data_IF_699844842834
#
_entry.id   IF_699844842834
#
_cell.length_a   1.000
_cell.length_b   1.000
_cell.length_c   1.000
_cell.angle_alpha   90.00
_cell.angle_beta   90.00
_cell.angle_gamma   90.00
#
_symmetry.space_group_name_H-M   'P 1'
#
loop_
_entity.id
_entity.type
_entity.pdbx_description
1 polymer ?
#
# COMPACT_ATOMS: atom_id res chain seq x y z
N UNK A 1 -10.57 -5.71 -14.40
CA UNK A 1 -11.10 -5.54 -13.10
C UNK A 1 -11.01 -4.10 -12.94
N UNK A 2 -12.29 -2.97 -12.57
CA UNK A 2 -11.99 -1.75 -12.27
C UNK A 2 -10.85 -1.71 -10.64
N UNK A 3 -9.83 -0.83 -11.02
CA UNK A 3 -9.30 -0.76 -9.45
C UNK A 3 -9.23 0.68 -9.39
N UNK A 4 -9.59 1.18 -8.68
CA UNK A 4 -9.70 2.64 -7.67
C UNK A 4 -8.64 2.63 -6.68
N UNK A 5 -7.21 3.31 -7.20
CA UNK A 5 -5.71 3.22 -6.72
C UNK A 5 -5.70 5.18 -6.33
N UNK A 6 -5.72 4.94 -4.79
CA UNK A 6 -5.09 6.22 -3.86
C UNK A 6 -3.59 6.53 -4.04
N UNK A 7 -3.19 7.54 -4.19
CA UNK A 7 -1.61 7.99 -3.73
C UNK A 7 -1.17 7.13 -5.49
N UNK A 8 -1.87 7.20 -6.48
CA UNK A 8 -1.27 7.17 -7.79
C UNK A 8 -0.44 7.77 -8.29
N UNK A 9 0.60 8.66 -8.02
CA UNK A 9 1.25 9.88 -8.54
C UNK A 9 2.28 9.18 -7.63
N UNK A 10 2.19 8.62 -6.64
CA UNK A 10 3.74 8.33 -5.44
C UNK A 10 4.56 7.44 -5.95
N UNK A 11 5.34 7.20 -5.43
CA UNK A 11 7.10 6.14 -6.60
C UNK A 11 6.07 4.51 -6.54
N UNK A 12 5.81 4.00 -5.66
CA UNK A 12 5.05 2.69 -5.49
C UNK A 12 3.82 2.81 -6.61
N UNK A 13 2.41 4.04 -6.03
CA UNK A 13 1.76 4.15 -6.63
C UNK A 13 1.58 4.26 -8.15
N UNK A 14 2.48 4.90 -8.96
CA UNK A 14 2.74 4.69 -10.25
C UNK A 14 3.15 3.57 -10.90
N UNK A 15 3.90 2.71 -10.04
CA UNK A 15 4.32 1.23 -10.36
C UNK A 15 3.25 0.42 -10.35
N UNK A 16 2.27 0.80 -9.34
CA UNK A 16 1.34 -0.14 -9.36
C UNK A 16 0.23 -0.01 -10.46
N UNK A 17 -0.11 1.46 -10.80
CA UNK A 17 -0.33 2.15 -11.45
C UNK A 17 -0.54 1.44 -12.82
N UNK A 18 0.91 1.50 -13.40
CA UNK A 18 1.26 0.97 -14.55
C UNK A 18 1.23 -0.50 -15.10
N UNK A 19 1.67 -0.92 -13.72
CA UNK A 19 1.65 -2.56 -13.97
C UNK A 19 -0.34 -3.35 -14.24
N UNK A 20 -0.98 -2.57 -13.49
CA UNK A 20 -2.50 -2.90 -13.47
C UNK A 20 -2.55 -2.55 -14.85
N UNK A 21 -2.62 -1.83 -15.34
CA UNK A 21 -3.32 -0.97 -17.20
C UNK A 21 -1.97 -1.98 -17.83
N UNK A 22 -0.98 -2.55 -17.80
CA UNK A 22 0.10 -3.41 -18.46
C UNK A 22 -1.09 -4.54 -18.42
N UNK A 23 -1.68 -5.39 -17.55
CA UNK A 23 -2.39 -6.36 -17.28
C UNK A 23 -3.85 -6.36 -17.52
N UNK A 24 -4.41 -4.99 -18.14
CA UNK A 24 -5.70 -4.96 -19.03
C UNK A 24 -7.22 -4.81 -17.91
N UNK A 25 -6.42 -3.97 -16.35
CA UNK A 25 -7.44 -3.78 -15.69
C UNK A 25 -8.09 -2.13 -16.39
N UNK A 26 -8.79 -1.88 -15.63
CA UNK A 26 -9.46 -0.72 -15.50
C UNK A 26 -8.80 0.31 -14.19
N UNK A 27 -7.93 1.22 -14.69
CA UNK A 27 -7.68 1.61 -13.20
C UNK A 27 -7.91 3.11 -13.08
N UNK A 28 -8.54 3.53 -12.01
CA UNK A 28 -9.21 4.70 -11.73
C UNK A 28 -8.09 5.18 -10.93
N UNK A 29 -6.86 6.12 -11.11
CA UNK A 29 -5.93 6.89 -10.87
C UNK A 29 -5.99 8.24 -9.87
N UNK A 30 -6.48 8.00 -8.70
CA UNK A 30 -6.62 8.82 -7.80
C UNK A 30 -5.61 9.55 -7.01
N UNK A 31 -5.24 10.74 -6.96
CA UNK A 31 -4.71 11.79 -6.79
C UNK A 31 -5.16 13.07 -6.15
N UNK A 32 -4.33 13.91 -5.12
CA UNK A 32 -5.35 15.23 -5.13
C UNK A 32 -5.23 16.28 -6.19
N UNK A 33 -4.34 16.27 -7.03
CA UNK A 33 -4.46 17.32 -8.19
C UNK A 33 -5.25 16.53 -9.25
N UNK A 34 -5.73 15.44 -9.07
CA UNK A 34 -6.08 14.43 -10.51
C UNK A 34 -5.10 14.42 -11.86
N UNK A 35 -3.62 14.15 -11.34
CA UNK A 35 -2.41 13.78 -12.25
C UNK A 35 -2.81 12.23 -11.83
N UNK A 36 -2.36 12.05 -13.46
CA UNK A 36 -2.32 10.01 -13.85
C UNK A 36 -0.93 9.98 -14.10
N UNK A 37 0.74 9.71 -13.67
CA UNK A 37 1.48 9.11 -13.99
C UNK A 37 1.28 8.19 -14.76
N UNK A 38 0.25 7.61 -15.46
CA UNK A 38 0.24 6.41 -16.65
C UNK A 38 -0.81 7.36 -17.75
N UNK A 39 -0.88 7.27 -18.67
CA UNK A 39 -1.54 7.42 -19.85
C UNK A 39 -1.90 6.41 -20.62
N UNK A 40 -3.11 6.42 -20.99
CA UNK A 40 -3.48 5.26 -22.23
C UNK A 40 -5.44 4.57 -21.86
N UNK A 41 -5.16 3.74 -22.38
CA UNK A 41 -6.43 3.26 -21.99
C UNK A 41 -6.61 2.27 -20.92
N UNK A 42 -8.10 2.52 -20.89
CA UNK A 42 -8.25 1.82 -19.24
C UNK A 42 -7.72 2.89 -17.98
N UNK A 43 -7.02 3.90 -18.17
CA UNK A 43 -6.34 4.61 -17.49
C UNK A 43 -7.67 6.09 -17.50
N UNK A 44 -8.00 6.54 -15.95
CA UNK A 44 -8.68 7.29 -16.05
C UNK A 44 -8.50 7.79 -14.78
N UNK A 45 -7.96 9.63 -14.59
CA UNK A 45 -7.24 10.63 -14.05
C UNK A 45 -8.49 11.09 -12.68
N UNK A 46 -8.62 10.72 -11.49
CA UNK A 46 -9.62 11.30 -11.00
C UNK A 46 -9.28 12.71 -9.61
N UNK A 47 -8.93 13.30 -9.53
CA UNK A 47 -9.24 14.17 -8.21
C UNK A 47 -9.68 14.22 -6.99
N UNK A 48 -9.35 13.63 -5.84
CA UNK A 48 -9.97 13.38 -4.32
C UNK A 48 -8.68 13.87 -3.57
N UNK A 49 -9.86 13.89 -2.57
CA UNK A 49 -8.86 14.14 -1.77
C UNK A 49 -9.45 12.51 -0.16
N UNK A 50 -8.13 12.35 -0.01
CA UNK A 50 -8.38 10.67 0.83
C UNK A 50 -9.01 11.11 2.29
N UNK A 51 -8.84 12.27 3.14
CA UNK A 51 -9.37 12.48 3.89
C UNK A 51 -10.69 12.98 3.91
N UNK A 52 -11.11 12.97 2.78
CA UNK A 52 -12.80 13.27 2.71
C UNK A 52 -13.52 12.12 2.17
N UNK A 53 -14.67 11.64 3.74
CA UNK A 53 -15.59 10.39 3.45
C UNK A 53 -16.03 10.41 1.60
N UNK A 54 -16.74 11.50 1.45
CA UNK A 54 -17.61 11.25 0.42
C UNK A 54 -17.08 11.60 -0.98
N UNK A 55 -15.95 12.45 -0.70
CA UNK A 55 -14.66 12.63 -2.01
C UNK A 55 -14.31 10.73 -2.35
N UNK A 56 -13.83 9.79 -0.97
CA UNK A 56 -13.61 8.94 -1.38
C UNK A 56 -14.42 8.12 -2.03
N UNK A 57 -15.63 7.78 -1.25
CA UNK A 57 -16.66 7.44 -1.91
C UNK A 57 -17.41 7.47 -3.54
N UNK A 58 -17.29 8.74 -3.86
CA UNK A 58 -17.62 8.86 -5.21
C UNK A 58 -16.41 8.63 -5.59
N UNK A 59 -15.26 9.00 -5.63
CA UNK A 59 -13.74 7.77 -5.95
C UNK A 59 -13.66 6.54 -6.46
N UNK A 60 -14.60 5.60 -5.81
CA UNK A 60 -14.24 4.13 -5.43
C UNK A 60 -15.80 3.82 -6.40
N UNK A 61 -16.66 4.27 -6.62
CA UNK A 61 -17.81 3.84 -6.64
C UNK A 61 -18.43 2.79 -8.32
N UNK A 62 -18.72 1.94 -8.14
CA UNK A 62 -18.17 0.85 -8.71
C UNK A 62 -16.86 -0.09 -9.36
N UNK A 63 -16.11 0.27 -8.25
CA UNK A 63 -15.24 -0.12 -8.29
C UNK A 63 -14.97 -1.95 -7.87
N UNK A 64 -14.12 -3.05 -8.26
CA UNK A 64 -14.03 -4.17 -7.53
C UNK A 64 -13.02 -4.40 -6.35
N UNK A 65 -12.13 -3.33 -6.69
CA UNK A 65 -11.25 -3.25 -5.47
C UNK A 65 -10.28 -1.83 -5.07
N UNK A 66 -10.69 -0.97 -4.07
CA UNK A 66 -9.53 -0.18 -3.82
C UNK A 66 -8.18 -0.85 -3.62
N UNK A 67 -7.19 0.07 -3.82
CA UNK A 67 -5.91 -0.29 -3.46
C UNK A 67 -5.42 1.18 -2.85
N UNK A 68 -4.32 1.35 -2.01
CA UNK A 68 -4.21 2.32 -1.56
C UNK A 68 -2.33 2.01 -1.39
N UNK A 69 -2.00 3.74 -2.16
CA UNK A 69 -0.49 3.80 -1.67
C UNK A 69 -0.45 5.20 -1.27
N UNK A 70 -1.41 5.33 0.13
CA UNK A 70 -1.33 6.27 0.63
C UNK A 70 -0.10 6.08 1.34
N UNK A 71 0.20 7.55 1.85
CA UNK A 71 1.98 7.84 2.57
C UNK A 71 2.02 9.18 3.64
N UNK A 72 2.41 8.61 5.29
CA UNK A 72 2.59 9.68 5.69
C UNK A 72 3.23 10.89 5.37
N UNK A 73 3.08 11.93 5.34
CA UNK A 73 3.58 13.20 5.72
C UNK A 73 4.99 13.42 5.66
N UNK A 74 5.86 13.84 4.79
CA UNK A 74 7.39 14.05 5.39
C UNK A 74 7.81 15.45 5.72
N UNK A 75 7.21 16.02 6.09
CA UNK A 75 7.44 17.71 6.37
C UNK A 75 7.73 17.76 7.66
N UNK A 76 8.54 16.96 8.77
CA UNK A 76 9.10 16.67 9.83
C UNK A 76 7.65 16.74 10.97
N UNK A 77 7.03 17.06 10.92
CA UNK A 77 6.36 17.09 11.80
C UNK A 77 6.10 15.56 12.69
N UNK A 78 5.20 15.00 13.60
CA UNK A 78 5.06 13.89 13.86
C UNK A 78 3.63 13.12 12.87
N UNK A 79 3.67 12.14 12.44
CA UNK A 79 2.67 11.82 11.06
C UNK A 79 1.47 10.90 11.18
N UNK A 80 1.70 10.21 12.58
CA UNK A 80 1.35 9.14 13.51
C UNK A 80 -0.42 9.72 13.21
N UNK A 81 -0.71 10.52 14.39
CA UNK A 81 -2.23 10.97 14.64
C UNK A 81 -2.76 11.65 13.19
N UNK A 82 -2.07 12.51 12.01
CA UNK A 82 -2.90 12.80 11.00
C UNK A 82 -2.89 11.45 9.97
N UNK A 83 -2.08 10.51 9.99
CA UNK A 83 -2.12 9.43 9.27
C UNK A 83 -3.09 8.56 9.19
N UNK A 84 -3.26 8.85 10.82
CA UNK A 84 -4.76 7.75 11.15
C UNK A 84 -5.81 8.29 11.14
N UNK A 85 -6.25 9.31 11.47
CA UNK A 85 -7.47 10.20 10.70
C UNK A 85 -7.53 9.76 9.50
N UNK A 86 -6.63 10.29 8.20
CA UNK A 86 -6.67 10.25 7.00
C UNK A 86 -7.10 8.83 6.67
N UNK A 87 -6.63 7.76 7.44
CA UNK A 87 -7.10 6.28 7.22
C UNK A 87 -8.48 5.88 7.56
N UNK A 88 -8.95 6.26 8.59
CA UNK A 88 -9.90 6.29 9.16
C UNK A 88 -11.19 6.79 8.15
N UNK A 89 -10.92 8.27 7.91
CA UNK A 89 -12.17 8.69 6.79
C UNK A 89 -11.71 7.95 5.18
N UNK A 90 -10.76 7.84 4.93
CA UNK A 90 -10.68 6.76 3.54
C UNK A 90 -11.25 5.42 3.82
N UNK A 91 -10.95 4.52 4.62
CA UNK A 91 -12.23 3.41 5.19
C UNK A 91 -13.20 3.65 5.17
N UNK A 92 -13.74 4.52 5.98
CA UNK A 92 -15.11 5.22 6.04
C UNK A 92 -15.89 5.44 4.14
N UNK A 93 -14.99 6.15 3.53
CA UNK A 93 -15.35 6.38 2.09
C UNK A 93 -15.55 5.41 1.19
N UNK A 94 -14.60 4.03 1.36
CA UNK A 94 -14.66 3.16 0.90
C UNK A 94 -15.90 1.77 1.42
N UNK A 95 -16.31 2.24 2.50
CA UNK A 95 -17.59 1.34 3.02
C UNK A 95 -18.88 2.01 2.34
N UNK A 96 -18.44 3.54 2.57
CA UNK A 96 -19.61 4.01 2.02
C UNK A 96 -19.81 3.98 0.47
N UNK A 97 -19.10 4.10 -0.10
CA UNK A 97 -18.76 3.67 -1.57
C UNK A 97 -19.37 1.90 -2.11
N UNK A 98 -19.26 1.19 -1.01
CA UNK A 98 -19.96 0.18 -1.47
C UNK A 98 -19.01 -0.90 -1.56
N UNK A 99 -17.31 -0.54 -1.51
CA UNK A 99 -16.35 -1.87 -1.85
C UNK A 99 -15.96 -2.74 -0.46
N UNK A 100 -15.73 -4.51 -0.83
CA UNK A 100 -15.16 -4.43 0.39
C UNK A 100 -13.76 -4.96 0.37
N UNK A 101 -13.15 -4.81 -0.73
CA UNK A 101 -11.94 -5.37 -1.46
C UNK A 101 -10.94 -4.39 -0.80
N UNK A 102 -10.21 -4.36 -0.40
CA UNK A 102 -8.96 -3.45 -0.25
C UNK A 102 -7.23 -4.04 -0.17
N UNK A 103 -6.82 -3.71 -0.84
CA UNK A 103 -5.26 -3.79 -0.91
C UNK A 103 -4.13 -2.23 -0.18
N UNK A 104 -3.86 -2.57 0.70
CA UNK A 104 -3.13 -1.39 0.91
C UNK A 104 -0.93 -1.43 1.17
N UNK A 105 -0.80 -0.46 0.23
CA UNK A 105 0.84 -0.52 0.53
C UNK A 105 0.84 -0.62 1.96
N UNK A 106 1.96 -1.10 2.47
CA UNK A 106 1.80 -1.08 3.77
C UNK A 106 3.83 -0.63 4.26
N UNK A 107 4.16 -0.60 5.33
CA UNK A 107 5.61 -0.33 5.62
C UNK A 107 6.23 -1.79 6.05
N UNK A 108 7.48 -1.47 5.99
CA UNK A 108 8.65 -2.70 6.70
C UNK A 108 8.99 -2.62 7.69
N UNK A 109 8.15 -1.34 8.81
CA UNK A 109 8.78 -1.06 10.14
C UNK A 109 8.49 -2.08 10.95
N UNK A 110 7.20 -2.95 10.74
CA UNK A 110 6.76 -3.84 11.95
C UNK A 110 6.81 -5.06 11.24
N UNK A 111 7.63 -5.55 10.75
CA UNK A 111 7.99 -7.00 9.71
C UNK A 111 9.19 -7.17 11.21
N UNK A 112 8.93 -8.86 11.40
CA UNK A 112 9.51 -9.16 12.75
C UNK A 112 11.05 -9.62 11.93
N UNK A 113 12.06 -9.36 13.09
CA UNK A 113 13.36 -9.30 12.57
C UNK A 113 13.36 -11.13 13.47
N UNK A 114 13.09 -10.81 14.66
CA UNK A 114 13.50 -12.42 15.34
C UNK A 114 11.88 -12.27 16.17
N UNK A 115 11.42 -13.39 17.06
CA UNK A 115 10.64 -13.02 17.61
C UNK A 115 10.07 -12.63 18.54
N UNK A 116 9.13 -11.34 18.18
CA UNK A 116 8.49 -10.19 19.53
C UNK A 116 9.61 -9.12 19.27
N UNK A 117 9.84 -8.86 18.21
CA UNK A 117 11.11 -7.90 17.64
C UNK A 117 10.88 -7.41 16.54
N UNK A 118 10.25 -5.74 16.48
CA UNK A 118 10.10 -5.53 14.86
C UNK A 118 11.02 -4.76 14.26
N UNK A 119 11.44 -4.79 12.95
CA UNK A 119 12.35 -4.18 12.36
C UNK A 119 12.65 -2.30 13.05
N UNK A 120 11.80 -1.96 13.24
CA UNK A 120 11.65 -0.30 14.10
C UNK A 120 12.11 -0.14 15.44
N UNK A 121 12.12 -1.49 16.26
CA UNK A 121 12.16 -1.69 17.70
C UNK A 121 13.83 -2.03 17.36
N UNK A 122 14.58 -2.07 16.41
CA UNK A 122 16.44 -2.36 16.24
C UNK A 122 17.47 -1.38 16.36
N UNK A 123 18.29 -1.22 17.03
CA UNK A 123 18.72 -0.66 17.37
C UNK A 123 20.13 0.34 15.65
N UNK A 124 19.65 -0.75 15.08
CA UNK A 124 20.09 -0.47 13.57
C UNK A 124 19.12 0.69 12.54
N UNK A 125 17.78 0.59 13.25
CA UNK A 125 16.92 1.06 12.63
C UNK A 125 17.15 2.87 12.08
N UNK A 126 16.87 3.38 10.79
CA UNK A 126 17.27 4.52 10.78
C UNK A 126 16.01 5.67 11.47
N UNK A 127 16.77 6.80 12.31
CA UNK A 127 16.00 7.63 12.57
C UNK A 127 14.75 8.12 11.85
N UNK A 128 15.20 8.64 10.59
CA UNK A 128 14.72 9.71 9.91
C UNK A 128 13.44 8.61 9.34
N UNK A 129 13.66 7.34 9.48
CA UNK A 129 12.05 6.73 9.06
C UNK A 129 11.42 6.29 9.89
N UNK A 130 11.96 6.51 11.30
CA UNK A 130 11.24 5.92 12.26
C UNK A 130 9.56 6.49 12.79
N UNK A 131 9.40 7.74 12.74
CA UNK A 131 7.93 8.34 12.66
C UNK A 131 7.17 7.75 11.90
N UNK A 132 7.55 8.00 10.43
CA UNK A 132 7.12 6.75 9.30
C UNK A 132 6.65 5.44 9.72
N UNK A 133 7.92 5.07 10.38
CA UNK A 133 7.43 3.42 10.57
C UNK A 133 6.52 3.18 11.66
N UNK A 134 6.68 3.82 12.51
CA UNK A 134 5.81 3.72 13.07
C UNK A 134 4.27 4.16 13.25
N UNK A 135 3.63 5.18 12.42
CA UNK A 135 2.67 5.21 11.76
C UNK A 135 1.64 3.78 10.98
N UNK A 136 2.80 3.73 10.10
CA UNK A 136 2.37 2.67 9.56
C UNK A 136 2.32 1.08 10.10
N UNK A 137 2.98 1.10 11.27
CA UNK A 137 2.73 0.09 12.45
C UNK A 137 1.30 0.00 13.10
N UNK A 138 1.27 1.67 13.82
CA UNK A 138 -0.34 1.68 13.86
C UNK A 138 -1.13 1.39 13.26
N UNK A 139 -0.89 1.80 11.95
CA UNK A 139 -2.39 1.85 10.78
C UNK A 139 -2.40 -0.13 10.98
N UNK A 140 -1.35 -1.12 10.61
CA UNK A 140 -1.26 -1.93 10.66
C UNK A 140 -1.81 -2.52 11.96
N UNK A 141 -1.88 -2.37 12.71
CA UNK A 141 -2.82 -2.50 14.27
C UNK A 141 -4.16 -2.32 14.24
N UNK A 142 -3.99 -1.14 14.07
CA UNK A 142 -5.95 -0.69 13.77
C UNK A 142 -6.16 -1.67 13.07
N UNK A 143 -5.89 -1.85 11.61
CA UNK A 143 -6.63 -2.88 10.39
C UNK A 143 -7.11 -4.58 11.10
N UNK A 144 -5.94 -4.92 11.86
CA UNK A 144 -6.29 -5.73 12.62
C UNK A 144 -8.05 -6.16 13.32
N UNK A 145 -8.37 -5.18 13.57
CA UNK A 145 -9.30 -4.57 14.03
C UNK A 145 -10.95 -4.70 13.27
N UNK A 146 -10.75 -4.53 12.01
CA UNK A 146 -11.77 -4.49 11.11
C UNK A 146 -11.87 -5.40 10.27
N UNK A 147 -13.47 -5.93 10.51
CA UNK A 147 -13.88 -7.30 10.05
C UNK A 147 -15.08 -7.24 9.30
N UNK A 148 -15.29 -5.65 8.37
CA UNK A 148 -16.30 -5.45 7.58
C UNK A 148 -15.57 -5.62 6.21
N UNK A 149 -14.53 -4.97 6.11
CA UNK A 149 -13.51 -5.14 4.51
C UNK A 149 -12.53 -6.17 4.54
N UNK A 150 -12.34 -6.78 3.43
CA UNK A 150 -11.60 -8.06 2.88
C UNK A 150 -10.24 -6.87 2.70
N UNK A 151 -9.73 -6.94 3.44
CA UNK A 151 -8.30 -6.11 3.67
C UNK A 151 -6.82 -7.11 3.28
N UNK A 152 -6.03 -6.61 2.68
CA UNK A 152 -4.77 -6.95 2.82
C UNK A 152 -3.57 -5.90 3.22
N UNK A 153 -2.29 -5.96 3.59
CA UNK A 153 -1.62 -5.49 4.07
C UNK A 153 -0.29 -5.70 3.57
N UNK A 154 0.55 -5.08 2.59
CA UNK A 154 1.41 -5.75 1.86
C UNK A 154 2.51 -4.83 2.47
N UNK A 155 3.24 -5.76 3.53
CA UNK A 155 4.65 -4.62 3.45
C UNK A 155 6.03 -5.33 2.58
N UNK A 156 6.98 -4.27 1.71
CA UNK A 156 7.84 -4.25 1.36
C UNK A 156 8.92 -4.71 1.76
N UNK A 157 10.02 -5.28 1.56
CA UNK A 157 11.21 -5.03 1.71
C UNK A 157 11.47 -4.12 2.64
N UNK A 158 12.53 -4.42 3.80
CA UNK A 158 12.82 -2.92 4.46
C UNK A 158 13.74 -2.14 3.29
N UNK A 159 14.35 -2.22 2.59
CA UNK A 159 14.92 -1.24 1.10
C UNK A 159 13.81 -1.43 0.01
N UNK A 160 13.23 -0.59 -0.17
CA UNK A 160 12.48 -0.54 -1.68
C UNK A 160 12.67 0.83 -2.47
N UNK A 161 13.33 0.45 -3.72
CA UNK A 161 13.49 1.83 -4.80
C UNK A 161 12.92 1.13 -6.42
N UNK A 162 13.08 2.03 -7.47
CA UNK A 162 12.83 1.65 -8.40
C UNK A 162 14.29 1.04 -8.53
N UNK A 163 13.75 -0.06 -9.72
CA UNK A 163 14.86 -1.19 -10.45
C UNK A 163 14.24 -1.99 -11.28
N UNK A 164 14.65 -2.87 -11.61
CA UNK A 164 13.79 -3.81 -12.50
C UNK A 164 12.92 -4.91 -12.38
N UNK A 165 11.94 -5.09 -13.16
CA UNK A 165 10.80 -5.68 -12.84
C UNK A 165 11.13 -7.48 -13.62
N UNK A 166 11.14 -7.87 -12.36
CA UNK A 166 11.94 -9.73 -12.78
C UNK A 166 11.02 -10.64 -12.98
N UNK A 167 9.54 -10.00 -12.09
CA UNK A 167 8.28 -11.04 -11.82
C UNK A 167 9.51 -11.94 -10.71
N UNK A 168 10.20 -12.22 -10.19
CA UNK A 168 10.96 -13.20 -9.19
C UNK A 168 10.90 -12.50 -7.75
N UNK A 169 10.01 -12.98 -7.10
CA UNK A 169 10.29 -12.35 -5.33
C UNK A 169 9.25 -13.90 -4.47
N UNK A 170 9.56 -13.79 -3.53
CA UNK A 170 9.15 -14.27 -2.44
C UNK A 170 8.27 -13.42 -1.81
N UNK A 171 6.81 -14.04 -1.00
CA UNK A 171 6.22 -13.56 0.07
C UNK A 171 6.21 -14.55 1.25
N UNK A 172 6.20 -13.88 2.52
CA UNK A 172 6.29 -14.52 3.63
C UNK A 172 4.57 -13.35 4.36
N UNK A 173 5.17 -13.67 5.50
CA UNK A 173 3.88 -13.31 6.30
C UNK A 173 4.49 -12.06 6.91
N UNK A 174 4.36 -12.07 8.90
CA UNK A 174 4.68 -10.93 10.05
C UNK A 174 6.37 -11.31 9.77
N UNK A 175 6.89 -11.68 9.02
CA UNK A 175 8.46 -11.77 9.17
C UNK A 175 9.39 -11.31 8.10
N UNK A 176 10.32 -10.32 8.48
CA UNK A 176 10.75 -9.77 7.26
C UNK A 176 11.93 -10.92 6.68
N UNK A 177 11.52 -10.51 5.28
CA UNK A 177 12.24 -11.87 4.19
C UNK A 177 13.79 -11.09 4.06
N UNK A 178 14.85 -11.88 4.23
CA UNK A 178 16.33 -11.51 3.75
C UNK A 178 16.96 -12.32 3.12
N UNK A 179 17.63 -12.03 2.02
CA UNK A 179 18.38 -13.08 1.52
C UNK A 179 19.66 -13.86 2.20
N UNK A 180 20.60 -14.51 1.72
CA UNK A 180 21.58 -15.16 2.61
C UNK A 180 22.42 -14.42 2.99
N UNK A 181 22.53 -13.14 3.11
CA UNK A 181 23.42 -12.58 3.63
C UNK A 181 22.82 -11.07 4.58
N UNK A 182 21.61 -11.69 4.88
CA UNK A 182 20.86 -10.79 5.84
C UNK A 182 19.93 -9.34 4.87
N UNK A 183 20.22 -8.88 3.70
CA UNK A 183 19.61 -7.91 3.36
C UNK A 183 18.19 -8.31 2.46
N UNK A 184 17.49 -7.07 2.84
CA UNK A 184 15.97 -6.97 2.83
C UNK A 184 15.60 -5.95 1.59
N UNK A 185 15.64 -6.33 0.55
CA UNK A 185 15.48 -5.71 -0.69
C UNK A 185 14.19 -6.22 -2.09
N UNK A 186 13.33 -5.09 -2.43
CA UNK A 186 12.75 -5.49 -3.48
C UNK A 186 13.31 -3.66 -4.72
N UNK A 187 12.67 -4.24 -5.76
CA UNK A 187 12.26 -2.93 -6.80
C UNK A 187 10.74 -2.71 -6.81
N UNK A 188 10.50 -1.57 -6.78
CA UNK A 188 9.38 -1.21 -6.45
C UNK A 188 8.07 -2.25 -7.96
N UNK A 189 8.79 -1.76 -8.69
CA UNK A 189 8.45 -3.07 -10.11
C UNK A 189 8.04 -4.32 -9.73
N UNK A 190 8.73 -5.21 -8.56
CA UNK A 190 8.44 -6.19 -8.62
C UNK A 190 7.14 -6.24 -7.39
N UNK A 191 7.50 -5.52 -6.43
CA UNK A 191 6.67 -4.89 -5.60
C UNK A 191 5.10 -4.96 -6.09
N UNK A 192 5.17 -3.77 -7.21
CA UNK A 192 3.96 -3.67 -7.69
C UNK A 192 3.34 -5.16 -8.63
N UNK A 193 4.43 -5.94 -8.98
CA UNK A 193 3.87 -7.14 -9.67
C UNK A 193 3.05 -8.19 -8.36
N UNK A 194 3.70 -8.06 -6.71
CA UNK A 194 3.13 -8.79 -6.07
C UNK A 194 1.82 -7.88 -5.43
N UNK A 195 1.97 -6.97 -5.44
CA UNK A 195 0.70 -6.07 -5.48
C UNK A 195 -0.45 -6.18 -6.11
N UNK A 196 -0.44 -6.16 -7.44
CA UNK A 196 -1.26 -6.63 -8.79
C UNK A 196 -1.97 -7.91 -8.41
N UNK A 197 -1.01 -8.88 -8.19
CA UNK A 197 -0.49 -9.92 -8.03
C UNK A 197 -1.94 -10.49 -6.90
N UNK A 198 -1.76 -9.77 -5.77
CA UNK A 198 -2.90 -10.21 -4.13
C UNK A 198 -3.99 -9.40 -5.17
N UNK A 199 -4.09 -8.25 -5.78
CA UNK A 199 -5.77 -8.12 -6.10
C UNK A 199 -6.15 -8.73 -7.01
N UNK A 200 -5.51 -9.71 -7.78
CA UNK A 200 -5.94 -10.49 -8.99
C UNK A 200 -6.76 -11.77 -8.07
N UNK A 201 -5.92 -11.95 -6.91
CA UNK A 201 -5.70 -13.60 -6.52
C UNK A 201 -6.81 -13.39 -5.54
N UNK A 202 -6.82 -12.38 -4.50
CA UNK A 202 -7.70 -11.73 -3.60
C UNK A 202 -7.00 -13.08 -2.03
N UNK A 203 -5.62 -13.67 -2.44
CA UNK A 203 -5.45 -14.81 -1.25
C UNK A 203 -4.77 -14.36 -0.33
N UNK A 204 -5.33 -13.43 0.78
CA UNK A 204 -4.80 -13.25 2.08
C UNK A 204 -5.70 -11.88 2.30
N UNK A 205 -6.86 -12.51 2.23
CA UNK A 205 -7.77 -11.24 3.22
C UNK A 205 -7.82 -11.28 4.67
N UNK A 206 -7.55 -10.04 5.12
CA UNK A 206 -7.56 -9.77 6.43
C UNK A 206 -6.43 -10.49 7.18
N UNK A 207 -5.07 -10.24 6.62
CA UNK A 207 -3.92 -10.15 6.95
C UNK A 207 -2.66 -9.53 5.94
N UNK A 208 -1.53 -9.60 6.86
CA UNK A 208 -0.40 -8.58 6.33
C UNK A 208 0.29 -10.04 5.39
N UNK A 209 0.76 -9.41 4.24
CA UNK A 209 1.95 -10.26 3.57
C UNK A 209 3.03 -9.45 3.34
N UNK A 210 4.49 -9.75 3.62
CA UNK A 210 5.22 -9.23 3.29
C UNK A 210 6.39 -9.93 1.77
N UNK A 211 6.94 -8.79 1.10
CA UNK A 211 7.30 -9.31 -0.50
C UNK A 211 8.98 -8.95 -0.32
N UNK A 212 10.08 -9.81 -0.79
CA UNK A 212 11.30 -8.93 -0.72
C UNK A 212 11.83 -10.69 -1.89
N UNK A 213 13.07 -10.36 -2.14
CA UNK A 213 14.23 -10.85 -2.88
C UNK A 213 14.59 -12.23 -2.02
#
# INVERSE_FOLDING_TARGET
>A
MKIALFGATGMVGSRIAAEAARRGHDVVAVSRSGASPVEGPGVTAVAADAGSVEAVAAAVAGADVVASALAPVRDGSDPRAPFAALYDAFLDGVRQGGVRRVVIVGGAGSLLVEPGTALVDTPGFPVAYKAEAQAHADRLAALRGVTDLDWTYVSPAAQIAPGERTGVFRVGGDALLTDAEGNSAISAEDYAVAFVDEIERGAHPGTRISVAY
#
